data_IF_890051204867
#
_entry.id   IF_890051204867
#
_cell.length_a   1.000
_cell.length_b   1.000
_cell.length_c   1.000
_cell.angle_alpha   90.00
_cell.angle_beta   90.00
_cell.angle_gamma   90.00
#
_symmetry.space_group_name_H-M   'P 1'
#
loop_
_entity.id
_entity.type
_entity.pdbx_description
1 polymer ?
#
# COMPACT_ATOMS: atom_id res chain seq x y z
N UNK A 1 22.41 4.39 14.80
CA UNK A 1 22.71 5.40 15.46
C UNK A 1 23.27 6.26 14.74
N UNK A 2 22.30 7.63 15.06
CA UNK A 2 23.53 8.88 14.31
C UNK A 2 24.79 9.61 14.78
N UNK A 3 25.66 9.17 14.15
CA UNK A 3 27.18 9.33 14.58
C UNK A 3 27.11 10.82 14.59
N UNK A 4 27.38 11.19 15.74
CA UNK A 4 27.72 12.73 16.16
C UNK A 4 29.24 13.35 15.66
N UNK A 5 29.41 14.03 14.59
CA UNK A 5 30.11 14.58 13.83
C UNK A 5 31.29 15.11 14.93
N UNK A 6 32.18 14.76 15.16
CA UNK A 6 33.29 14.83 16.23
C UNK A 6 33.84 16.42 16.41
N UNK A 7 33.52 17.44 15.20
CA UNK A 7 33.65 18.86 15.54
C UNK A 7 32.78 19.43 16.19
N UNK A 8 31.64 18.99 16.57
CA UNK A 8 30.40 19.14 17.25
C UNK A 8 30.99 19.10 19.32
N UNK A 9 32.17 18.83 19.13
CA UNK A 9 32.87 18.23 20.48
C UNK A 9 33.83 19.62 20.95
N UNK A 10 33.81 20.62 21.90
CA UNK A 10 34.64 21.34 22.74
C UNK A 10 35.65 21.08 23.58
N UNK A 11 37.03 21.05 23.48
CA UNK A 11 37.73 20.41 24.63
C UNK A 11 38.07 21.84 25.22
N UNK A 12 37.61 21.55 26.48
CA UNK A 12 38.74 22.40 27.36
C UNK A 12 40.89 22.39 27.51
N UNK A 13 41.05 23.82 27.85
CA UNK A 13 42.33 23.65 28.15
C UNK A 13 42.98 22.64 28.77
N UNK A 14 42.37 21.54 29.22
CA UNK A 14 42.91 20.25 29.30
C UNK A 14 42.72 19.05 28.81
N UNK A 15 42.16 19.18 27.68
CA UNK A 15 42.06 18.17 26.81
C UNK A 15 40.30 17.24 26.90
N UNK A 16 39.84 18.08 28.10
CA UNK A 16 38.55 16.87 28.35
C UNK A 16 37.62 17.53 28.00
N UNK A 17 36.08 17.18 27.62
CA UNK A 17 34.81 17.34 26.90
C UNK A 17 34.40 18.31 27.65
N UNK A 18 34.23 19.62 27.07
CA UNK A 18 33.70 20.79 28.17
C UNK A 18 32.61 21.31 27.56
N UNK A 19 31.77 21.07 26.17
CA UNK A 19 30.25 21.25 26.47
C UNK A 19 30.12 20.64 24.32
N UNK A 20 29.05 19.97 24.34
CA UNK A 20 28.18 20.05 22.95
C UNK A 20 27.94 21.56 22.27
N UNK A 21 27.98 21.94 21.40
CA UNK A 21 27.70 23.10 21.13
C UNK A 21 26.40 23.28 20.70
N UNK A 22 25.45 23.64 21.81
CA UNK A 22 23.89 23.50 21.46
C UNK A 22 23.74 23.93 19.82
N UNK A 23 23.77 25.01 19.70
CA UNK A 23 23.41 25.35 18.12
C UNK A 23 23.81 24.19 16.76
N UNK A 24 25.01 24.04 16.99
CA UNK A 24 25.33 22.58 15.72
C UNK A 24 24.43 21.75 16.21
N UNK A 25 24.28 21.06 17.12
CA UNK A 25 22.96 19.94 17.63
C UNK A 25 21.91 20.03 17.08
N UNK A 26 21.29 21.21 17.71
CA UNK A 26 20.29 22.29 17.00
C UNK A 26 19.76 21.97 15.53
N UNK A 27 20.68 22.63 14.98
CA UNK A 27 21.43 22.27 13.21
C UNK A 27 21.27 20.93 12.63
N UNK A 28 21.71 20.13 13.46
CA UNK A 28 21.51 18.13 13.26
C UNK A 28 20.12 17.67 13.08
N UNK A 29 19.82 18.28 14.68
CA UNK A 29 18.33 17.92 14.80
C UNK A 29 17.14 18.68 13.76
N UNK A 30 17.43 19.34 13.54
CA UNK A 30 16.38 20.03 12.66
C UNK A 30 16.92 19.48 11.06
N UNK A 31 18.00 19.36 10.47
CA UNK A 31 18.16 18.54 9.26
C UNK A 31 17.43 16.78 9.21
N UNK A 32 17.69 16.30 10.26
CA UNK A 32 16.84 15.14 10.55
C UNK A 32 15.91 15.01 10.92
N UNK A 33 14.88 16.13 11.56
CA UNK A 33 13.81 15.99 11.68
C UNK A 33 13.08 16.52 9.81
N UNK A 34 13.75 17.57 9.32
CA UNK A 34 13.05 17.60 7.89
C UNK A 34 13.49 16.28 6.89
N UNK A 35 14.65 15.94 6.94
CA UNK A 35 14.36 14.73 5.99
C UNK A 35 13.12 13.46 6.89
N UNK A 36 12.91 13.33 8.04
CA UNK A 36 12.01 12.51 8.44
C UNK A 36 10.79 13.02 7.78
N UNK A 37 10.50 14.00 8.20
CA UNK A 37 9.31 14.74 8.05
C UNK A 37 9.25 14.26 5.88
N UNK A 38 9.87 15.16 5.27
CA UNK A 38 9.82 14.76 3.97
C UNK A 38 9.94 13.39 3.58
N UNK A 39 10.20 11.93 4.08
CA UNK A 39 9.47 10.67 3.74
C UNK A 39 8.80 10.30 4.27
N UNK A 40 8.11 11.17 5.27
CA UNK A 40 6.82 10.79 5.86
C UNK A 40 5.48 11.39 4.61
N UNK A 41 5.92 12.65 4.30
CA UNK A 41 5.29 13.05 3.18
C UNK A 41 5.38 12.15 1.80
N UNK A 42 6.56 11.80 1.68
CA UNK A 42 6.62 10.62 0.41
C UNK A 42 5.70 9.43 0.63
N UNK A 43 5.48 8.82 1.93
CA UNK A 43 4.84 7.56 2.46
C UNK A 43 3.54 7.97 2.37
N UNK A 44 3.07 9.22 3.21
CA UNK A 44 1.13 9.49 2.58
C UNK A 44 0.78 9.50 1.34
N UNK A 45 1.88 10.58 0.58
CA UNK A 45 1.28 10.30 -0.63
C UNK A 45 1.41 8.80 -1.28
N UNK A 46 1.74 8.31 -1.35
CA UNK A 46 2.76 7.01 -1.84
C UNK A 46 1.27 6.02 -1.42
N UNK A 47 1.11 5.72 0.00
CA UNK A 47 0.01 5.42 0.49
C UNK A 47 -1.64 5.91 -0.05
N UNK A 48 -1.62 7.46 -0.09
CA UNK A 48 -3.22 7.63 -0.83
C UNK A 48 -3.19 7.31 -2.48
N UNK A 49 -2.45 6.97 -3.11
CA UNK A 49 -2.31 6.39 -4.46
C UNK A 49 -2.03 5.17 -4.58
N UNK A 50 -1.93 4.42 -3.60
CA UNK A 50 -1.97 3.20 -3.29
C UNK A 50 -3.11 2.74 -2.65
N UNK A 51 -4.14 2.90 -1.96
CA UNK A 51 -5.36 2.95 -1.78
C UNK A 51 -6.03 3.53 -3.12
N UNK A 52 -5.89 4.41 -3.47
CA UNK A 52 -6.85 4.67 -4.86
C UNK A 52 -6.47 3.79 -6.13
N UNK A 53 -5.51 2.92 -6.32
CA UNK A 53 -5.04 1.53 -7.25
C UNK A 53 -6.10 0.38 -6.80
N UNK A 54 -5.91 -0.05 -5.16
CA UNK A 54 -6.66 -0.60 -5.08
C UNK A 54 -8.40 -0.72 -5.03
N UNK A 55 -8.59 0.36 -4.44
CA UNK A 55 -10.18 0.58 -4.98
C UNK A 55 -10.38 0.36 -6.49
N UNK A 56 -9.58 0.82 -7.65
CA UNK A 56 -10.27 0.70 -8.39
C UNK A 56 -10.17 -0.48 -8.94
N UNK A 57 -8.91 -1.43 -8.61
CA UNK A 57 -8.84 -2.80 -8.48
C UNK A 57 -10.23 -3.74 -8.44
N UNK A 58 -10.03 -3.73 -6.93
CA UNK A 58 -11.28 -4.72 -6.84
C UNK A 58 -12.88 -3.95 -7.34
N UNK A 59 -13.22 -2.59 -7.46
CA UNK A 59 -14.21 -2.11 -8.15
C UNK A 59 -14.52 -3.25 -9.65
N UNK A 60 -13.07 -3.17 -10.27
CA UNK A 60 -12.71 -4.11 -11.32
C UNK A 60 -13.35 -5.41 -11.27
N UNK A 61 -12.48 -5.97 -10.28
CA UNK A 61 -12.36 -7.55 -9.79
C UNK A 61 -14.49 -7.75 -9.49
N UNK A 62 -14.61 -6.98 -8.56
CA UNK A 62 -16.27 -7.06 -8.58
C UNK A 62 -17.25 -7.16 -10.08
N UNK A 63 -16.89 -6.32 -10.58
CA UNK A 63 -17.74 -6.46 -11.93
C UNK A 63 -17.17 -7.53 -12.86
N UNK A 64 -16.09 -8.10 -12.44
CA UNK A 64 -15.55 -9.34 -13.42
C UNK A 64 -16.26 -10.90 -13.13
N UNK A 65 -16.06 -10.45 -11.69
CA UNK A 65 -17.09 -11.76 -11.13
C UNK A 65 -18.55 -11.84 -11.25
N UNK A 66 -19.30 -10.47 -11.26
CA UNK A 66 -20.91 -10.34 -11.47
C UNK A 66 -20.91 -10.57 -13.12
N UNK A 67 -19.72 -10.40 -13.60
CA UNK A 67 -20.17 -10.90 -15.42
C UNK A 67 -20.38 -12.39 -15.60
N UNK A 68 -18.98 -13.12 -14.76
CA UNK A 68 -18.97 -14.30 -14.59
C UNK A 68 -19.85 -15.28 -13.89
N UNK A 69 -20.20 -14.81 -13.01
CA UNK A 69 -21.88 -15.15 -12.00
C UNK A 69 -23.16 -15.48 -13.36
N UNK A 70 -23.13 -14.42 -13.87
CA UNK A 70 -24.11 -14.27 -15.11
C UNK A 70 -24.16 -15.08 -15.92
N UNK A 71 -22.53 -15.56 -16.71
CA UNK A 71 -22.44 -16.42 -17.39
C UNK A 71 -22.96 -17.80 -17.18
N UNK A 72 -21.95 -18.45 -15.70
CA UNK A 72 -22.44 -19.44 -14.86
C UNK A 72 -24.06 -19.41 -15.14
N UNK A 73 -24.66 -18.85 -14.58
CA UNK A 73 -25.95 -19.08 -14.36
C UNK A 73 -27.31 -19.20 -15.67
N UNK A 74 -26.70 -18.43 -16.34
CA UNK A 74 -27.01 -18.62 -18.07
C UNK A 74 -26.65 -19.90 -18.75
N UNK A 75 -25.42 -20.58 -18.55
CA UNK A 75 -24.96 -21.74 -19.06
C UNK A 75 -25.67 -22.89 -18.22
N UNK A 76 -25.98 -22.74 -16.75
CA UNK A 76 -26.61 -23.52 -15.90
C UNK A 76 -28.09 -23.86 -16.28
N UNK A 77 -28.86 -22.82 -16.97
CA UNK A 77 -30.23 -23.02 -17.48
C UNK A 77 -30.51 -23.25 -18.80
N UNK A 78 -29.40 -23.31 -19.70
CA UNK A 78 -29.46 -24.05 -21.02
C UNK A 78 -29.03 -25.71 -20.68
N UNK A 79 -28.40 -25.95 -19.83
CA UNK A 79 -28.25 -27.24 -19.83
C UNK A 79 -29.15 -27.90 -19.00
N UNK A 80 -29.94 -27.17 -18.61
CA UNK A 80 -31.30 -27.71 -17.41
C UNK A 80 -32.01 -27.96 -18.49
N UNK A 81 -32.44 -26.26 -19.94
CA UNK A 81 -33.17 -27.19 -20.51
C UNK A 81 -33.25 -28.03 -21.66
N UNK A 82 -31.87 -28.25 -21.67
CA UNK A 82 -31.81 -29.14 -22.63
C UNK A 82 -31.94 -30.30 -22.29
N UNK A 83 -31.64 -30.92 -20.84
CA UNK A 83 -32.04 -31.98 -20.05
C UNK A 83 -33.35 -32.07 -20.29
N UNK A 84 -34.23 -31.14 -19.46
CA UNK A 84 -35.57 -31.22 -20.16
C UNK A 84 -36.28 -32.02 -21.18
N UNK A 85 -35.61 -31.02 -22.31
CA UNK A 85 -36.23 -31.34 -23.38
C UNK A 85 -35.56 -32.59 -24.29
N UNK A 86 -34.38 -33.25 -23.71
CA UNK A 86 -34.17 -34.40 -24.06
C UNK A 86 -35.50 -35.85 -23.14
N UNK A 87 -35.75 -35.40 -22.12
CA UNK A 87 -36.58 -36.38 -21.35
C UNK A 87 -37.87 -35.96 -22.01
N UNK A 88 -38.65 -34.95 -22.72
CA UNK A 88 -39.90 -35.21 -23.25
C UNK A 88 -39.70 -35.93 -24.49
N UNK A 89 -38.44 -35.64 -25.47
CA UNK A 89 -38.69 -36.13 -26.63
C UNK A 89 -38.97 -37.95 -26.37
N UNK A 90 -37.61 -38.36 -25.13
CA UNK A 90 -37.58 -40.19 -24.96
C UNK A 90 -39.38 -40.57 -24.60
N UNK A 91 -40.06 -39.48 -23.65
CA UNK A 91 -41.33 -39.49 -23.10
C UNK A 91 -42.57 -40.01 -24.52
N UNK A 92 -42.72 -39.33 -25.50
CA UNK A 92 -42.87 -39.51 -27.08
C UNK A 92 -42.76 -39.86 -27.84
N UNK A 93 -41.97 -41.16 -26.97
CA UNK A 93 -41.53 -42.02 -28.50
C UNK A 93 -42.12 -43.91 -27.88
#
# INVERSE_FOLDING_TARGET
MAEVNPGLVTHDARGELSTVRYEAVNAMLLNEFLKEHRKVEKLECTVATQEKDFKATIAQQQKQIEALTATVQKVSEKIELNKTTLQLVAVHR
#
